data_IF_116488082171
#
_entry.id   IF_116488082171
#
_cell.length_a   1.000
_cell.length_b   1.000
_cell.length_c   1.000
_cell.angle_alpha   90.00
_cell.angle_beta   90.00
_cell.angle_gamma   90.00
#
_symmetry.space_group_name_H-M   'P 1'
#
loop_
_entity.id
_entity.type
_entity.pdbx_description
1 polymer ?
#
# COMPACT_ATOMS: atom_id res chain seq x y z
N UNK A 1 29.47 -41.58 23.04
CA UNK A 1 28.80 -42.51 24.10
C UNK A 1 27.88 -41.57 24.37
N UNK A 2 28.10 -40.53 25.19
CA UNK A 2 26.82 -39.94 25.97
C UNK A 2 26.30 -38.60 24.86
N UNK A 3 26.64 -38.31 24.23
CA UNK A 3 26.02 -37.39 22.68
C UNK A 3 24.96 -38.25 22.10
N UNK A 4 25.10 -39.49 21.78
CA UNK A 4 24.60 -40.71 20.96
C UNK A 4 23.30 -40.93 21.88
N UNK A 5 23.65 -41.34 23.38
CA UNK A 5 22.23 -41.26 24.33
C UNK A 5 21.73 -40.59 24.84
N UNK A 6 21.84 -39.27 24.58
CA UNK A 6 21.03 -38.06 24.65
C UNK A 6 20.15 -37.89 23.32
N UNK A 7 20.79 -38.36 22.16
CA UNK A 7 19.84 -38.22 21.28
C UNK A 7 18.74 -38.86 21.34
N UNK A 8 19.13 -40.44 21.14
CA UNK A 8 18.03 -41.00 21.85
C UNK A 8 16.94 -41.18 22.78
N UNK A 9 17.58 -40.58 23.63
CA UNK A 9 16.38 -39.94 24.49
C UNK A 9 15.60 -38.64 23.91
N UNK A 10 16.25 -38.13 24.16
CA UNK A 10 15.29 -36.66 22.95
C UNK A 10 14.59 -37.25 21.44
N UNK A 11 15.12 -37.99 20.78
CA UNK A 11 13.88 -38.94 19.88
C UNK A 11 13.02 -39.37 20.43
N UNK A 12 13.55 -40.13 21.52
CA UNK A 12 12.02 -40.88 21.72
C UNK A 12 11.20 -40.46 22.49
N UNK A 13 11.57 -39.00 23.63
CA UNK A 13 10.52 -38.35 24.25
C UNK A 13 10.00 -37.66 23.10
N UNK A 14 10.12 -37.13 22.29
CA UNK A 14 9.59 -36.74 20.83
C UNK A 14 8.41 -37.51 20.19
N UNK A 15 9.01 -38.89 20.42
CA UNK A 15 8.06 -39.61 19.84
C UNK A 15 6.77 -39.81 20.48
N UNK A 16 7.32 -40.04 21.87
CA UNK A 16 6.05 -40.75 23.30
C UNK A 16 5.11 -39.58 22.89
N UNK A 17 5.51 -38.04 22.81
CA UNK A 17 4.84 -36.96 23.02
C UNK A 17 3.89 -37.06 21.69
N UNK A 18 4.77 -37.11 20.85
CA UNK A 18 3.56 -37.13 19.78
C UNK A 18 2.54 -38.41 19.50
N UNK A 19 2.83 -38.93 20.13
CA UNK A 19 2.43 -40.47 19.76
C UNK A 19 1.09 -40.70 21.19
N UNK A 20 1.19 -40.10 22.32
CA UNK A 20 0.31 -39.50 23.48
C UNK A 20 -0.49 -38.68 22.82
N UNK A 21 -0.07 -37.40 22.00
CA UNK A 21 -1.20 -36.72 21.32
C UNK A 21 -2.12 -37.57 20.21
N UNK A 22 -1.46 -37.90 19.44
CA UNK A 22 -1.94 -37.95 18.11
C UNK A 22 -2.67 -39.63 18.04
N UNK A 23 -2.21 -40.53 18.82
CA UNK A 23 -2.59 -41.80 18.80
C UNK A 23 -2.24 -43.07 20.25
N UNK A 24 -2.92 -42.54 21.27
CA UNK A 24 -2.80 -42.98 22.69
C UNK A 24 -2.61 -44.39 22.74
N UNK A 25 -3.33 -45.17 21.74
CA UNK A 25 -3.82 -46.33 21.82
C UNK A 25 -2.65 -47.39 21.37
N UNK A 26 -1.42 -46.21 20.64
CA UNK A 26 -0.26 -46.84 20.24
C UNK A 26 0.74 -46.97 21.30
N UNK A 27 0.52 -46.01 22.89
CA UNK A 27 1.27 -46.39 23.76
C UNK A 27 0.88 -47.69 24.45
N UNK A 28 -0.44 -47.83 24.39
CA UNK A 28 -1.00 -48.60 25.71
C UNK A 28 -0.51 -50.28 25.48
N UNK A 29 0.08 -50.30 26.15
CA UNK A 29 0.75 -51.78 26.25
C UNK A 29 2.39 -52.44 25.75
N UNK A 30 2.68 -51.06 25.21
CA UNK A 30 4.21 -50.73 25.30
C UNK A 30 5.20 -50.96 26.28
N UNK A 31 4.94 -50.49 27.32
CA UNK A 31 5.90 -50.90 28.61
C UNK A 31 5.64 -52.15 29.16
N UNK A 32 4.85 -53.57 28.72
CA UNK A 32 4.88 -54.42 28.78
C UNK A 32 5.62 -55.58 27.90
N UNK A 33 5.41 -54.86 26.73
CA UNK A 33 6.12 -55.37 25.57
C UNK A 33 7.59 -55.11 25.65
N UNK A 34 8.15 -53.48 25.81
CA UNK A 34 9.43 -53.81 26.79
C UNK A 34 9.94 -54.50 27.67
N UNK A 35 9.15 -54.99 28.82
CA UNK A 35 9.78 -55.47 29.85
C UNK A 35 9.05 -56.88 29.40
N UNK A 36 8.40 -57.77 28.42
CA UNK A 36 9.09 -58.69 28.35
C UNK A 36 10.05 -58.92 27.48
N UNK A 37 10.49 -57.86 26.35
CA UNK A 37 11.85 -57.69 25.83
C UNK A 37 13.02 -57.90 26.24
N UNK A 38 13.48 -57.30 27.40
CA UNK A 38 14.03 -56.98 28.58
C UNK A 38 14.44 -58.74 29.24
N UNK A 39 13.34 -59.28 29.35
CA UNK A 39 13.47 -60.58 30.26
C UNK A 39 13.66 -61.53 29.12
N UNK A 40 13.04 -61.52 27.66
CA UNK A 40 14.09 -62.26 26.81
C UNK A 40 15.61 -62.24 26.02
N UNK A 41 15.71 -60.79 26.25
CA UNK A 41 17.71 -60.75 26.04
C UNK A 41 18.21 -61.08 27.58
N UNK A 42 17.72 -61.12 28.42
CA UNK A 42 18.61 -62.28 29.46
C UNK A 42 18.21 -63.17 29.27
N UNK A 43 17.43 -64.11 28.47
CA UNK A 43 17.29 -65.74 28.61
C UNK A 43 18.55 -66.21 27.34
N UNK A 44 18.46 -64.64 25.98
CA UNK A 44 18.84 -65.47 24.92
C UNK A 44 20.46 -65.24 25.14
N UNK A 45 20.73 -64.10 26.32
CA UNK A 45 22.64 -64.38 26.71
C UNK A 45 23.16 -65.99 27.29
N UNK A 46 21.98 -66.46 27.65
CA UNK A 46 22.38 -67.97 28.60
C UNK A 46 22.30 -68.99 27.35
N UNK A 47 21.21 -68.87 26.20
CA UNK A 47 21.23 -70.03 25.01
C UNK A 47 22.43 -69.96 24.04
N UNK A 48 23.08 -68.72 24.35
CA UNK A 48 24.32 -68.61 23.32
C UNK A 48 25.52 -68.98 23.48
N UNK A 49 25.71 -68.98 25.08
CA UNK A 49 26.88 -69.96 25.78
C UNK A 49 27.30 -71.44 25.48
N UNK A 50 25.95 -72.25 24.63
CA UNK A 50 25.95 -72.99 24.57
C UNK A 50 26.27 -73.73 23.28
N UNK A 51 26.25 -73.21 22.55
CA UNK A 51 26.48 -73.41 20.98
C UNK A 51 28.16 -73.18 20.59
N UNK A 52 29.06 -72.16 20.91
CA UNK A 52 30.20 -72.31 20.56
C UNK A 52 31.51 -72.67 20.70
N UNK A 53 31.07 -74.02 20.95
CA UNK A 53 32.29 -75.32 20.67
C UNK A 53 32.09 -75.77 19.51
N UNK A 54 32.38 -75.42 18.17
CA UNK A 54 33.13 -76.32 17.64
C UNK A 54 33.30 -75.65 16.06
N UNK A 55 35.09 -75.56 15.57
CA UNK A 55 35.19 -75.14 13.96
C UNK A 55 35.73 -73.74 13.94
N UNK A 56 37.20 -74.04 13.42
CA UNK A 56 38.03 -72.79 13.29
C UNK A 56 37.79 -72.60 12.08
N UNK A 57 38.80 -71.05 12.00
CA UNK A 57 39.15 -70.87 10.86
C UNK A 57 38.57 -70.28 9.50
N UNK A 58 38.73 -69.03 8.82
CA UNK A 58 39.34 -67.97 7.76
C UNK A 58 38.93 -66.62 7.42
N UNK A 59 39.72 -66.30 7.34
CA UNK A 59 39.36 -64.20 7.00
C UNK A 59 38.64 -64.10 5.86
N UNK A 60 37.80 -63.44 5.69
CA UNK A 60 36.99 -62.19 4.95
C UNK A 60 35.85 -62.60 4.79
N UNK A 61 34.92 -61.26 5.05
CA UNK A 61 33.95 -60.96 4.64
C UNK A 61 33.32 -59.41 5.26
N UNK A 62 32.90 -58.53 4.44
CA UNK A 62 32.69 -56.72 4.94
C UNK A 62 31.53 -56.80 5.93
N UNK A 63 31.80 -55.91 6.61
CA UNK A 63 30.87 -55.24 7.83
C UNK A 63 29.25 -55.29 7.48
N UNK A 64 28.58 -56.68 7.17
CA UNK A 64 27.44 -56.84 7.39
C UNK A 64 26.94 -56.65 8.73
N UNK A 65 26.25 -55.72 9.45
CA UNK A 65 25.63 -55.99 11.09
C UNK A 65 25.03 -57.44 11.05
N UNK A 66 25.14 -57.99 12.26
CA UNK A 66 24.41 -59.20 11.89
C UNK A 66 23.00 -59.00 12.93
N UNK A 67 21.85 -58.96 11.91
CA UNK A 67 20.74 -59.69 11.63
C UNK A 67 20.09 -61.08 12.31
N UNK A 68 20.37 -60.71 13.42
CA UNK A 68 19.59 -62.38 14.42
C UNK A 68 18.50 -62.39 13.55
N UNK A 69 18.78 -63.42 12.73
CA UNK A 69 17.43 -63.91 12.18
C UNK A 69 17.09 -65.40 13.33
N UNK A 70 16.27 -65.13 14.45
CA UNK A 70 16.26 -66.49 14.95
C UNK A 70 14.97 -66.69 14.80
N UNK A 71 14.46 -67.92 14.36
CA UNK A 71 12.95 -68.25 14.60
C UNK A 71 12.10 -67.28 14.86
N UNK A 72 11.20 -67.04 13.84
CA UNK A 72 9.60 -67.64 13.68
C UNK A 72 8.52 -67.15 14.76
N UNK A 73 8.72 -66.23 15.54
CA UNK A 73 7.88 -65.35 16.55
C UNK A 73 7.18 -63.98 16.51
N UNK A 74 8.48 -63.28 15.88
CA UNK A 74 8.68 -62.26 16.13
C UNK A 74 8.00 -61.80 14.12
N UNK A 75 6.80 -62.04 13.77
CA UNK A 75 6.47 -61.46 12.61
C UNK A 75 5.20 -60.00 12.96
N UNK A 76 5.47 -59.53 14.29
CA UNK A 76 4.93 -58.28 14.71
C UNK A 76 6.42 -57.25 14.59
N UNK A 77 7.43 -57.35 13.88
CA UNK A 77 8.14 -55.73 13.91
C UNK A 77 7.50 -54.92 13.74
N UNK A 78 6.90 -54.10 14.82
CA UNK A 78 6.11 -52.81 14.82
C UNK A 78 6.22 -52.16 13.58
N UNK A 79 5.48 -51.51 13.27
CA UNK A 79 5.64 -50.34 12.17
C UNK A 79 6.52 -49.84 12.25
N UNK A 80 7.49 -50.11 11.49
CA UNK A 80 8.85 -50.01 10.84
C UNK A 80 8.79 -47.98 9.92
N UNK A 81 8.47 -47.39 10.98
CA UNK A 81 8.42 -46.14 10.75
C UNK A 81 9.67 -45.72 9.72
N UNK A 82 9.29 -44.53 8.41
CA UNK A 82 10.53 -44.42 7.27
C UNK A 82 10.68 -43.88 7.83
N UNK A 83 11.97 -43.48 7.82
CA UNK A 83 12.55 -41.97 7.92
C UNK A 83 11.85 -40.77 7.30
N UNK A 84 11.44 -40.68 6.50
CA UNK A 84 10.54 -39.75 6.01
C UNK A 84 9.09 -39.50 6.90
N UNK A 85 8.73 -40.30 7.33
CA UNK A 85 7.53 -40.48 8.42
C UNK A 85 8.17 -39.97 9.80
N UNK A 86 9.22 -40.43 10.08
CA UNK A 86 10.07 -40.26 11.31
C UNK A 86 10.41 -38.41 11.40
N UNK A 87 10.95 -37.90 9.89
CA UNK A 87 10.62 -36.21 9.64
C UNK A 87 9.93 -35.91 9.70
N UNK A 88 8.78 -36.31 9.11
CA UNK A 88 7.32 -35.45 9.38
C UNK A 88 6.54 -35.65 10.79
N UNK A 89 6.70 -36.44 11.61
CA UNK A 89 6.60 -36.10 12.76
C UNK A 89 7.61 -35.39 13.49
N UNK A 90 8.69 -35.29 13.04
CA UNK A 90 9.60 -34.67 13.91
C UNK A 90 9.24 -32.82 13.89
N UNK A 91 8.85 -32.48 12.72
CA UNK A 91 8.41 -31.60 11.77
C UNK A 91 7.42 -31.15 12.82
N UNK A 92 6.21 -31.96 12.84
CA UNK A 92 5.09 -31.91 13.09
C UNK A 92 5.48 -31.22 15.08
N UNK A 93 5.84 -32.26 15.49
CA UNK A 93 6.30 -31.89 17.25
C UNK A 93 6.64 -30.55 17.61
N UNK A 94 7.58 -30.54 16.23
CA UNK A 94 8.73 -28.85 16.18
C UNK A 94 7.64 -27.35 16.04
N UNK A 95 6.50 -27.78 15.04
CA UNK A 95 5.53 -26.69 15.48
C UNK A 95 4.90 -26.41 16.13
N UNK A 96 4.10 -27.79 16.96
CA UNK A 96 3.52 -27.68 18.22
C UNK A 96 3.90 -27.09 19.46
N UNK A 97 5.63 -27.40 19.40
CA UNK A 97 6.59 -26.97 20.26
C UNK A 97 6.65 -25.41 19.82
N UNK A 98 7.03 -25.02 18.80
CA UNK A 98 6.73 -23.44 18.78
C UNK A 98 5.58 -22.75 18.75
N UNK A 99 4.20 -23.35 18.53
CA UNK A 99 2.89 -23.08 18.68
C UNK A 99 2.82 -22.57 20.39
N UNK A 100 3.03 -23.69 21.23
CA UNK A 100 3.03 -24.22 22.57
C UNK A 100 3.93 -22.68 23.36
N UNK A 101 5.11 -22.79 23.08
CA UNK A 101 5.71 -21.64 23.43
C UNK A 101 5.14 -20.17 22.82
N UNK A 102 4.92 -20.10 21.69
CA UNK A 102 4.22 -18.26 21.18
C UNK A 102 2.84 -18.53 22.02
N UNK A 103 2.32 -19.42 22.77
CA UNK A 103 0.93 -19.17 23.48
C UNK A 103 1.58 -18.83 24.62
N UNK A 104 2.30 -19.52 25.53
CA UNK A 104 3.05 -19.61 26.94
C UNK A 104 3.46 -18.12 26.74
N UNK A 105 4.00 -17.59 25.85
CA UNK A 105 4.86 -16.28 25.72
C UNK A 105 3.63 -15.34 26.05
N UNK A 106 2.92 -15.39 25.30
CA UNK A 106 1.36 -14.66 24.98
C UNK A 106 0.97 -14.35 26.23
N UNK A 107 0.71 -15.83 27.03
CA UNK A 107 0.06 -15.69 28.50
C UNK A 107 0.83 -15.58 29.65
N UNK A 108 1.70 -15.68 29.37
CA UNK A 108 2.86 -15.16 30.42
C UNK A 108 2.72 -13.77 30.35
N UNK A 109 2.95 -13.36 29.37
CA UNK A 109 3.20 -11.44 28.82
C UNK A 109 1.96 -11.00 29.59
N UNK A 110 0.45 -11.49 28.93
CA UNK A 110 -0.74 -10.92 29.37
C UNK A 110 -0.59 -11.04 31.38
N UNK A 111 -0.02 -12.17 31.42
CA UNK A 111 -0.30 -12.38 33.09
C UNK A 111 0.62 -11.69 33.76
N UNK A 112 1.82 -11.11 33.40
CA UNK A 112 2.76 -10.08 33.77
C UNK A 112 2.10 -8.49 33.90
N UNK A 113 1.44 -8.38 32.61
CA UNK A 113 0.89 -7.11 32.95
C UNK A 113 -0.23 -6.55 33.78
N UNK A 114 -1.04 -7.74 33.66
CA UNK A 114 -2.10 -8.03 34.45
C UNK A 114 -1.66 -7.82 36.22
N UNK A 115 -0.83 -8.41 36.90
CA UNK A 115 -0.54 -8.26 37.83
C UNK A 115 0.31 -7.17 38.06
N UNK A 116 0.75 -6.24 37.08
CA UNK A 116 1.62 -5.07 37.24
C UNK A 116 0.85 -3.86 37.56
N UNK A 117 -0.79 -4.10 36.75
CA UNK A 117 -1.33 -3.52 36.71
C UNK A 117 -2.28 -3.45 38.51
N UNK A 118 -2.17 -4.89 38.90
CA UNK A 118 -3.22 -4.85 40.19
C UNK A 118 -2.24 -4.50 41.35
N UNK A 119 -0.86 -4.50 40.96
CA UNK A 119 0.13 -4.11 41.68
C UNK A 119 -0.12 -2.30 41.95
N UNK A 120 -0.07 -1.73 40.57
CA UNK A 120 -0.84 -0.48 40.55
C UNK A 120 -1.80 0.23 41.03
N UNK A 121 -2.71 -1.10 40.82
CA UNK A 121 -4.39 -0.60 40.99
C UNK A 121 -4.05 -0.63 43.23
N UNK A 122 -3.74 -1.71 43.78
CA UNK A 122 -3.01 -1.98 45.13
C UNK A 122 -2.72 -0.37 45.63
N UNK A 123 -1.38 0.04 45.14
CA UNK A 123 -0.80 1.15 45.43
C UNK A 123 -1.44 2.55 45.93
N UNK A 124 -2.22 2.58 44.49
CA UNK A 124 -3.47 3.78 44.52
C UNK A 124 -4.07 3.85 45.53
N UNK A 125 -5.02 2.29 45.51
CA UNK A 125 -5.50 2.18 46.83
C UNK A 125 -5.51 2.48 48.21
N UNK A 126 -3.96 2.15 48.50
CA UNK A 126 -3.29 2.30 49.79
C UNK A 126 -3.25 3.98 50.12
N UNK A 127 -2.82 4.40 49.22
CA UNK A 127 -2.73 6.09 49.31
C UNK A 127 -3.90 6.75 49.13
N UNK A 128 -5.06 6.42 48.65
CA UNK A 128 -6.37 6.90 48.81
C UNK A 128 -7.18 6.38 50.07
N UNK A 129 -6.77 5.36 50.36
CA UNK A 129 -7.00 4.67 51.94
C UNK A 129 -6.48 6.41 53.02
N UNK A 130 -5.11 6.43 53.00
CA UNK A 130 -4.29 6.95 53.54
C UNK A 130 -4.91 8.72 53.37
N UNK A 131 -5.06 9.12 52.00
CA UNK A 131 -5.93 10.45 52.09
C UNK A 131 -7.14 10.24 53.03
N UNK A 132 -8.33 9.64 52.59
CA UNK A 132 -9.35 9.49 53.33
C UNK A 132 -9.16 9.36 55.21
N UNK A 133 -8.03 8.29 55.18
CA UNK A 133 -8.07 8.44 56.67
C UNK A 133 -7.52 9.62 57.28
N UNK A 134 -6.93 10.43 57.05
CA UNK A 134 -5.90 11.73 57.23
C UNK A 134 -7.55 12.95 57.02
N UNK A 135 -8.16 12.87 56.18
CA UNK A 135 -8.91 13.81 56.10
C UNK A 135 -10.22 13.32 56.79
N UNK A 136 -10.33 12.36 57.53
CA UNK A 136 -11.08 11.70 58.64
C UNK A 136 -10.64 12.47 59.61
N UNK A 137 -9.41 11.95 60.24
CA UNK A 137 -8.84 12.56 61.09
C UNK A 137 -8.79 14.10 61.29
N UNK A 138 -8.27 14.70 60.61
CA UNK A 138 -8.63 16.24 60.79
C UNK A 138 -9.83 17.19 60.69
N UNK A 139 -10.85 16.29 59.62
CA UNK A 139 -11.93 16.71 59.78
C UNK A 139 -13.25 16.71 61.04
N UNK A 140 -13.21 15.27 61.29
CA UNK A 140 -13.64 15.06 62.52
C UNK A 140 -13.20 14.66 63.85
N UNK A 141 -11.98 14.51 64.16
CA UNK A 141 -11.72 13.91 64.98
C UNK A 141 -10.90 15.26 65.72
N UNK A 142 -10.37 16.28 64.71
CA UNK A 142 -9.44 17.52 65.19
C UNK A 142 -10.64 18.46 64.93
N UNK A 143 -11.02 18.83 64.08
CA UNK A 143 -11.64 20.00 63.30
C UNK A 143 -13.16 19.64 63.94
N UNK A 144 -13.38 18.47 64.20
CA UNK A 144 -14.86 18.22 64.33
C UNK A 144 -15.28 17.93 66.43
N UNK A 145 -14.46 18.31 66.90
CA UNK A 145 -14.24 18.30 68.54
C UNK A 145 -14.68 19.26 69.23
N UNK A 146 -15.53 19.06 70.05
CA UNK A 146 -16.07 20.14 70.76
C UNK A 146 -15.29 20.57 71.59
N UNK A 147 -14.89 22.06 72.05
CA UNK A 147 -13.41 22.17 72.59
C UNK A 147 -14.20 22.22 74.29
N UNK A 148 -15.66 22.14 74.26
CA UNK A 148 -16.25 22.51 76.00
C UNK A 148 -16.27 20.50 76.45
N UNK A 149 -17.03 19.80 75.79
CA UNK A 149 -17.18 18.86 75.86
C UNK A 149 -16.32 17.76 75.63
N UNK A 150 -15.28 18.09 75.08
CA UNK A 150 -14.01 17.07 74.37
C UNK A 150 -14.95 15.91 73.89
N UNK A 151 -15.74 16.23 73.37
CA UNK A 151 -16.89 15.33 72.51
C UNK A 151 -16.76 15.48 70.81
N UNK A 152 -16.93 14.38 70.03
CA UNK A 152 -17.24 14.71 69.00
C UNK A 152 -19.03 14.41 68.85
N UNK A 153 -19.32 15.25 68.05
CA UNK A 153 -21.19 15.57 68.01
C UNK A 153 -21.34 14.99 67.02
N UNK A 154 -22.11 14.17 66.97
CA UNK A 154 -22.80 13.33 65.96
C UNK A 154 -23.41 13.87 64.60
N UNK A 155 -23.53 14.69 64.64
CA UNK A 155 -23.64 15.80 63.67
C UNK A 155 -22.83 16.27 62.86
N UNK A 156 -21.23 16.12 63.36
CA UNK A 156 -20.13 16.62 62.91
C UNK A 156 -19.88 14.93 61.75
N UNK A 157 -20.09 14.25 62.10
CA UNK A 157 -19.53 12.74 61.89
C UNK A 157 -20.35 12.75 60.46
N UNK A 158 -22.07 12.65 61.10
CA UNK A 158 -22.71 12.14 59.59
C UNK A 158 -22.82 13.55 58.70
N UNK A 159 -22.45 14.70 58.86
CA UNK A 159 -22.41 15.76 57.39
C UNK A 159 -20.87 15.18 56.61
N UNK A 160 -19.82 14.45 57.64
CA UNK A 160 -19.00 14.47 56.90
C UNK A 160 -18.91 12.91 55.88
N UNK A 161 -19.79 12.00 56.57
CA UNK A 161 -20.30 11.26 55.71
C UNK A 161 -21.37 11.35 54.24
N UNK A 162 -21.99 12.09 54.58
CA UNK A 162 -22.74 12.58 53.37
C UNK A 162 -22.05 13.36 52.39
N UNK A 163 -21.04 14.11 53.15
CA UNK A 163 -20.03 14.61 52.20
C UNK A 163 -19.09 13.60 51.26
N UNK A 164 -18.45 12.87 51.73
CA UNK A 164 -17.37 11.57 51.41
C UNK A 164 -19.01 10.94 49.99
N UNK A 165 -19.98 10.61 50.80
CA UNK A 165 -20.99 9.77 49.68
C UNK A 165 -20.60 10.63 48.09
N UNK A 166 -21.46 12.04 48.72
CA UNK A 166 -21.89 12.71 47.42
C UNK A 166 -20.50 12.66 46.61
N UNK A 167 -19.22 12.92 47.09
CA UNK A 167 -18.04 12.90 46.16
C UNK A 167 -17.39 11.59 45.62
N UNK A 168 -18.07 10.68 46.32
CA UNK A 168 -18.18 9.19 45.99
C UNK A 168 -18.79 9.36 44.58
N UNK A 169 -20.26 9.39 44.31
CA UNK A 169 -20.93 9.54 43.80
C UNK A 169 -20.56 10.24 42.32
N UNK A 170 -20.18 11.75 42.77
CA UNK A 170 -19.35 12.53 41.58
C UNK A 170 -18.03 11.94 40.73
N UNK A 171 -17.34 10.78 41.90
CA UNK A 171 -16.00 10.22 40.88
C UNK A 171 -17.30 8.61 40.16
N UNK A 172 -17.70 8.19 40.80
CA UNK A 172 -18.50 6.59 39.53
C UNK A 172 -18.90 7.75 38.95
N UNK A 173 -19.72 8.85 38.67
CA UNK A 173 -20.67 9.62 37.04
C UNK A 173 -19.19 10.22 36.63
N UNK A 174 -18.21 10.53 36.68
CA UNK A 174 -16.81 10.59 36.21
C UNK A 174 -16.28 9.67 35.22
N UNK A 175 -15.93 8.02 36.27
CA UNK A 175 -15.52 7.14 35.18
C UNK A 175 -16.83 6.41 34.53
N UNK A 176 -17.83 6.74 34.76
CA UNK A 176 -19.03 6.20 33.82
C UNK A 176 -18.90 6.50 32.38
N UNK A 177 -18.68 8.66 32.41
CA UNK A 177 -18.67 9.49 31.48
C UNK A 177 -17.49 8.91 30.28
N UNK A 178 -16.10 9.03 31.19
CA UNK A 178 -15.03 8.31 30.60
C UNK A 178 -14.89 6.88 29.74
N UNK A 179 -15.53 6.11 30.66
CA UNK A 179 -15.78 4.54 29.98
C UNK A 179 -16.54 4.56 28.96
N UNK A 180 -17.83 5.91 28.60
CA UNK A 180 -18.75 5.95 27.68
C UNK A 180 -17.29 5.93 26.41
N UNK A 181 -17.04 7.23 26.74
CA UNK A 181 -16.00 8.10 25.80
C UNK A 181 -15.15 6.88 25.53
N UNK A 182 -14.43 6.18 26.30
CA UNK A 182 -13.35 4.80 25.71
C UNK A 182 -14.20 4.00 25.20
N UNK A 183 -14.97 3.30 25.56
CA UNK A 183 -15.46 2.58 24.42
C UNK A 183 -16.35 3.19 23.15
N UNK A 184 -16.56 4.43 22.76
CA UNK A 184 -16.90 5.12 21.61
C UNK A 184 -15.39 5.18 20.88
N UNK A 185 -14.34 5.22 21.22
CA UNK A 185 -13.07 5.25 21.09
C UNK A 185 -12.66 3.93 20.41
N UNK A 186 -12.82 2.89 20.90
CA UNK A 186 -12.42 1.75 21.31
C UNK A 186 -13.32 1.08 19.50
N UNK A 187 -14.80 1.39 19.73
CA UNK A 187 -15.47 1.04 18.69
C UNK A 187 -15.16 1.14 16.86
N UNK A 188 -14.34 2.88 16.76
CA UNK A 188 -14.19 3.58 15.81
C UNK A 188 -12.65 2.87 15.72
N UNK A 189 -12.07 2.60 16.80
CA UNK A 189 -10.58 1.90 15.78
C UNK A 189 -10.96 0.67 15.58
N UNK A 190 -11.65 -0.33 16.03
CA UNK A 190 -11.88 -0.99 15.86
C UNK A 190 -12.66 -1.47 14.17
N UNK A 191 -13.64 -0.57 13.49
CA UNK A 191 -13.72 0.11 12.47
C UNK A 191 -12.93 0.13 12.23
N UNK A 192 -12.15 1.03 12.05
CA UNK A 192 -11.01 1.97 10.90
C UNK A 192 -9.91 0.68 10.99
N UNK A 193 -9.43 -0.73 12.05
CA UNK A 193 -8.54 -1.79 11.49
C UNK A 193 -9.56 -2.31 10.77
N UNK A 194 -10.70 -2.83 10.81
CA UNK A 194 -11.60 -3.77 9.55
C UNK A 194 -11.20 -2.88 8.21
N UNK A 195 -11.89 -2.02 8.51
CA UNK A 195 -11.49 -1.43 7.18
C UNK A 195 -9.97 -1.34 6.40
N UNK A 196 -8.95 -1.08 7.42
CA UNK A 196 -7.76 -1.06 7.12
C UNK A 196 -7.18 -2.82 6.47
N UNK A 197 -8.08 -3.48 7.71
CA UNK A 197 -7.44 -5.21 6.57
C UNK A 197 -8.51 -5.51 5.37
N UNK A 198 -9.33 -4.81 5.54
CA UNK A 198 -10.25 -5.20 3.83
C UNK A 198 -9.44 -4.46 2.90
N UNK A 199 -9.17 -3.07 3.16
CA UNK A 199 -8.47 -2.05 2.19
C UNK A 199 -6.98 -3.52 1.99
N UNK A 200 -6.45 -3.63 2.67
CA UNK A 200 -5.15 -4.45 3.39
C UNK A 200 -5.21 -5.53 2.70
N UNK A 201 -6.23 -6.41 2.32
CA UNK A 201 -6.33 -7.66 2.08
C UNK A 201 -6.60 -7.83 0.61
N UNK A 202 -7.65 -6.57 0.11
CA UNK A 202 -7.73 -6.43 -1.64
C UNK A 202 -6.68 -5.77 -1.96
N UNK A 203 -5.46 -4.94 -1.53
CA UNK A 203 -4.25 -4.41 -1.88
C UNK A 203 -3.08 -5.54 -2.22
N UNK A 204 -2.66 -6.30 -2.91
CA UNK A 204 -1.63 -6.79 -3.44
C UNK A 204 -0.71 -6.44 -3.75
N UNK A 205 0.70 -7.02 -3.61
CA UNK A 205 2.24 -6.27 -4.04
C UNK A 205 1.89 -6.20 -5.95
N UNK A 206 1.20 -6.97 -6.21
CA UNK A 206 0.92 -7.32 -8.09
C UNK A 206 0.18 -5.79 -8.44
N UNK A 207 -1.00 -5.83 -7.21
CA UNK A 207 -1.60 -3.92 -7.31
C UNK A 207 -1.07 -3.02 -7.77
N UNK A 208 0.23 -2.97 -7.09
CA UNK A 208 1.10 -1.48 -7.42
C UNK A 208 1.65 -1.87 -8.31
N UNK A 209 2.59 -2.94 -8.65
CA UNK A 209 3.49 -3.28 -9.61
C UNK A 209 2.82 -2.75 -11.14
N UNK A 210 1.32 -3.21 -10.94
CA UNK A 210 0.54 -3.02 -12.00
C UNK A 210 -0.20 -1.91 -12.49
N UNK A 211 0.13 -1.01 -10.88
CA UNK A 211 -0.41 0.31 -11.31
C UNK A 211 0.69 1.10 -11.97
N UNK A 212 2.26 1.00 -11.84
CA UNK A 212 3.36 0.92 -12.15
C UNK A 212 3.59 1.02 -13.12
N UNK A 213 3.49 -0.33 -14.11
CA UNK A 213 3.01 -0.26 -15.24
C UNK A 213 2.54 0.71 -15.96
N UNK A 214 0.97 0.48 -15.27
CA UNK A 214 0.34 1.35 -16.26
C UNK A 214 0.73 3.20 -16.60
N UNK A 215 1.32 3.45 -15.47
CA UNK A 215 1.66 4.94 -14.99
C UNK A 215 2.81 5.13 -15.99
N UNK A 216 3.65 3.96 -15.97
CA UNK A 216 4.85 4.17 -16.91
C UNK A 216 4.42 3.91 -18.26
N UNK A 217 3.38 3.26 -18.53
CA UNK A 217 2.69 3.12 -20.36
C UNK A 217 2.10 4.52 -20.67
N UNK A 218 1.64 4.98 -19.33
CA UNK A 218 0.68 6.61 -19.82
C UNK A 218 1.61 7.64 -19.92
N UNK A 219 2.62 7.68 -19.37
CA UNK A 219 3.97 9.00 -19.41
C UNK A 219 4.55 8.81 -20.79
N UNK A 220 4.92 7.78 -21.37
CA UNK A 220 5.59 7.21 -22.90
C UNK A 220 4.37 7.43 -23.36
N UNK A 221 2.77 7.76 -23.33
CA UNK A 221 1.68 7.47 -24.39
C UNK A 221 1.64 9.06 -24.30
N UNK A 222 2.12 10.17 -23.44
CA UNK A 222 2.03 11.24 -23.32
C UNK A 222 3.09 11.66 -24.29
N UNK A 223 4.12 11.47 -23.76
CA UNK A 223 5.71 12.23 -24.22
C UNK A 223 5.62 12.02 -25.71
N UNK A 224 4.77 10.66 -26.35
CA UNK A 224 4.98 10.68 -27.63
C UNK A 224 3.83 11.09 -28.23
N UNK A 225 2.35 11.79 -28.35
CA UNK A 225 1.78 12.57 -27.82
C UNK A 225 2.40 14.50 -28.12
N UNK A 226 3.20 14.42 -26.81
CA UNK A 226 3.58 15.86 -26.62
C UNK A 226 4.50 15.87 -27.88
N UNK A 227 5.42 14.88 -28.51
CA UNK A 227 6.44 15.08 -29.71
C UNK A 227 5.76 15.33 -31.04
N UNK A 228 4.67 14.73 -31.44
CA UNK A 228 3.42 15.08 -32.28
C UNK A 228 2.82 16.20 -32.33
N UNK A 229 3.17 17.17 -31.21
CA UNK A 229 2.00 18.17 -30.82
C UNK A 229 3.07 19.07 -31.43
N UNK A 230 4.41 19.37 -31.00
CA UNK A 230 5.65 19.84 -31.18
C UNK A 230 5.81 20.29 -32.46
N UNK A 231 5.35 18.88 -33.29
CA UNK A 231 6.20 18.86 -34.83
C UNK A 231 4.78 19.63 -35.06
N UNK A 232 3.31 19.28 -35.23
CA UNK A 232 2.12 20.02 -35.57
C UNK A 232 2.58 21.55 -35.77
N UNK A 233 2.94 21.86 -34.03
CA UNK A 233 2.85 23.06 -34.27
C UNK A 233 4.15 23.87 -34.80
N UNK A 234 5.13 23.26 -34.95
CA UNK A 234 6.49 23.60 -36.25
C UNK A 234 6.17 23.73 -37.28
N UNK A 235 5.19 22.94 -38.23
CA UNK A 235 4.46 22.80 -39.42
C UNK A 235 3.51 23.75 -39.47
N UNK A 236 2.55 24.13 -38.43
CA UNK A 236 1.60 25.21 -38.15
C UNK A 236 2.50 26.57 -38.96
N UNK A 237 3.52 26.51 -37.71
CA UNK A 237 4.14 27.85 -37.88
C UNK A 237 4.90 27.89 -39.28
N UNK A 238 5.75 27.42 -40.03
CA UNK A 238 6.01 27.59 -41.14
C UNK A 238 5.00 27.95 -42.15
N UNK A 239 3.66 26.79 -42.10
CA UNK A 239 2.45 26.94 -42.92
C UNK A 239 2.32 28.36 -42.70
N UNK A 240 1.55 29.05 -41.45
CA UNK A 240 1.46 30.25 -41.49
C UNK A 240 2.58 31.30 -41.92
N UNK A 241 3.59 31.26 -41.84
CA UNK A 241 4.89 32.12 -42.54
C UNK A 241 4.89 31.76 -44.24
N UNK A 242 4.25 31.08 -44.56
CA UNK A 242 4.36 31.01 -46.17
C UNK A 242 3.24 31.51 -46.59
N UNK A 243 1.83 31.49 -45.85
CA UNK A 243 0.65 32.10 -46.07
C UNK A 243 0.79 33.66 -46.18
N UNK A 244 1.58 34.51 -44.87
CA UNK A 244 1.83 35.77 -44.63
C UNK A 244 2.32 36.36 -45.80
N UNK A 245 3.88 35.39 -46.42
CA UNK A 245 4.50 36.14 -47.18
C UNK A 245 4.09 36.13 -48.35
N UNK A 246 3.08 34.55 -49.04
CA UNK A 246 1.71 35.32 -50.23
C UNK A 246 1.06 36.46 -50.07
N UNK A 247 0.70 36.67 -49.03
CA UNK A 247 -0.33 37.92 -48.50
C UNK A 247 0.48 39.16 -49.46
N UNK A 248 1.19 38.92 -48.66
CA UNK A 248 2.14 39.97 -49.00
C UNK A 248 2.55 40.54 -49.96
N UNK A 249 2.96 39.12 -51.10
CA UNK A 249 2.79 39.45 -52.32
C UNK A 249 1.83 39.88 -52.87
N UNK A 250 0.78 39.24 -52.54
CA UNK A 250 -0.82 39.56 -53.29
C UNK A 250 -1.31 41.10 -53.17
N UNK A 251 -0.43 40.95 -51.85
CA UNK A 251 -1.16 42.95 -51.62
C UNK A 251 0.02 43.80 -52.60
N UNK A 252 1.01 43.41 -52.51
CA UNK A 252 2.27 44.53 -53.57
C UNK A 252 1.68 44.20 -55.32
N UNK A 253 1.24 43.14 -55.54
CA UNK A 253 0.93 42.90 -56.91
C UNK A 253 -0.68 43.57 -56.99
N UNK A 254 -1.94 44.00 -56.34
CA UNK A 254 -2.96 44.64 -56.52
C UNK A 254 -2.37 45.89 -56.07
N UNK A 255 -1.52 46.56 -55.33
CA UNK A 255 -0.96 47.89 -54.99
C UNK A 255 0.01 48.53 -56.56
N UNK A 256 0.46 47.65 -57.52
CA UNK A 256 0.95 47.61 -58.31
C UNK A 256 -0.57 47.98 -59.69
N UNK A 257 -1.53 46.81 -59.66
CA UNK A 257 -2.47 46.98 -60.66
C UNK A 257 -3.32 48.24 -60.23
N UNK A 258 -3.74 48.52 -59.31
CA UNK A 258 -4.35 50.03 -58.82
C UNK A 258 -3.85 50.83 -59.48
N UNK A 259 -2.30 51.29 -59.32
CA UNK A 259 -1.14 52.19 -59.63
C UNK A 259 -1.66 52.44 -61.56
N UNK A 260 -1.24 51.22 -62.06
CA UNK A 260 -1.57 50.90 -63.55
C UNK A 260 -3.12 51.52 -63.93
N UNK A 261 -3.84 50.98 -63.39
CA UNK A 261 -4.98 51.47 -63.33
C UNK A 261 -5.40 53.30 -63.34
N UNK A 262 -4.77 53.35 -62.32
CA UNK A 262 -5.07 54.85 -62.37
C UNK A 262 -4.16 55.52 -63.79
N UNK A 263 -3.17 54.99 -63.75
CA UNK A 263 -2.15 55.07 -65.03
C UNK A 263 -3.07 55.57 -66.21
N UNK A 264 -3.95 54.36 -65.92
CA UNK A 264 -4.72 53.82 -67.64
C UNK A 264 -5.64 55.16 -67.65
N UNK A 265 -6.46 55.29 -66.62
CA UNK A 265 -7.50 56.34 -66.33
C UNK A 265 -6.89 58.01 -66.29
N UNK A 266 -5.58 58.09 -66.04
CA UNK A 266 -5.15 59.54 -66.61
C UNK A 266 -4.54 59.39 -68.23
N UNK A 267 -4.39 58.42 -68.61
CA UNK A 267 -3.77 58.94 -70.18
C UNK A 267 -5.34 58.93 -71.17
N UNK A 268 -6.12 57.90 -70.32
CA UNK A 268 -7.48 57.89 -71.04
C UNK A 268 -8.44 59.75 -70.83
N UNK A 269 -7.89 59.91 -70.07
CA UNK A 269 -8.37 61.82 -69.88
C UNK A 269 -7.07 62.34 -70.38
N UNK A 270 -5.96 62.37 -70.69
CA UNK A 270 -5.22 63.02 -71.56
C UNK A 270 -6.07 62.31 -73.21
N UNK A 271 -6.16 61.29 -73.66
CA UNK A 271 -6.40 61.42 -74.60
C UNK A 271 -8.04 62.03 -75.29
N UNK A 272 -8.97 62.01 -74.10
CA UNK A 272 -9.93 62.64 -74.62
C UNK A 272 -10.06 64.10 -74.62
N UNK A 273 -9.32 64.85 -73.99
CA UNK A 273 -8.93 66.01 -73.93
C UNK A 273 -7.94 66.15 -74.99
N UNK A 274 -6.80 65.40 -75.48
CA UNK A 274 -6.54 65.96 -77.06
C UNK A 274 -7.30 65.53 -77.77
N UNK A 275 -8.43 65.03 -77.99
CA UNK A 275 -9.40 64.60 -79.20
C UNK A 275 -10.19 65.73 -79.13
N UNK A 276 -10.86 66.32 -77.90
CA UNK A 276 -11.27 67.48 -78.10
C UNK A 276 -10.66 68.71 -78.93
N UNK A 277 -9.49 68.60 -78.23
CA UNK A 277 -8.64 70.02 -78.97
C UNK A 277 -8.21 69.68 -80.57
N UNK A 278 -8.71 68.23 -80.88
CA UNK A 278 -8.45 67.94 -82.43
C UNK A 278 -9.41 68.39 -83.31
N UNK A 279 -10.40 68.31 -82.64
CA UNK A 279 -12.35 68.57 -82.97
C UNK A 279 -11.90 70.07 -82.79
N UNK A 280 -11.58 70.91 -81.92
CA UNK A 280 -11.42 72.08 -81.99
C UNK A 280 -10.64 73.26 -83.09
N UNK A 281 -9.65 72.26 -83.35
CA UNK A 281 -8.49 72.69 -84.13
C UNK A 281 -9.18 72.60 -85.80
N UNK A 282 -9.94 71.53 -85.78
CA UNK A 282 -10.54 70.94 -87.23
C UNK A 282 -11.70 71.52 -87.40
N UNK A 283 -12.34 72.27 -86.52
CA UNK A 283 -13.40 73.52 -86.76
C UNK A 283 -13.08 74.80 -87.35
N UNK A 284 -12.04 75.06 -86.58
CA UNK A 284 -10.68 76.60 -86.76
C UNK A 284 -10.44 76.58 -87.99
N UNK A 285 -9.77 75.18 -88.60
CA UNK A 285 -9.27 74.77 -90.32
C UNK A 285 -10.48 75.21 -91.55
N UNK A 286 -11.82 74.86 -90.86
CA UNK A 286 -12.45 74.66 -91.73
C UNK A 286 -13.14 76.21 -91.80
N UNK A 287 -13.20 76.81 -90.56
CA UNK A 287 -13.74 78.11 -90.66
C UNK A 287 -12.40 78.93 -91.11
N UNK A 288 -11.23 78.49 -91.48
CA UNK A 288 -10.26 79.70 -92.16
C UNK A 288 -10.05 78.86 -93.43
N UNK A 289 -10.49 77.64 -93.75
CA UNK A 289 -10.46 77.17 -95.23
C UNK A 289 -11.62 77.87 -95.89
N UNK A 290 -13.21 77.85 -95.48
CA UNK A 290 -13.90 78.43 -96.13
C UNK A 290 -13.80 79.99 -95.96
N UNK A 291 -13.59 80.74 -95.33
CA UNK A 291 -12.59 82.38 -95.30
C UNK A 291 -11.82 82.56 -96.68
N UNK A 292 -11.01 81.31 -96.27
CA UNK A 292 -9.46 81.07 -97.46
C UNK A 292 -10.54 80.71 -99.17
N UNK A 293 -11.53 80.63 -99.57
CA UNK A 293 -12.23 79.71 -100.38
C UNK A 293 -13.07 81.40 -100.53
N UNK A 294 -13.31 82.15 -99.80
CA UNK A 294 -14.38 83.20 -99.94
C UNK A 294 -13.75 84.74 -100.35
N UNK A 295 -12.35 84.28 -99.92
CA UNK A 295 -11.52 84.98 -100.40
C UNK A 295 -10.64 85.02 -101.80
N UNK A 296 -10.64 83.40 -102.22
CA UNK A 296 -10.03 83.27 -103.71
C UNK A 296 -11.31 83.37 -104.83
N UNK A 297 -12.80 83.31 -104.65
CA UNK A 297 -14.32 83.39 -105.22
C UNK A 297 -13.96 84.84 -105.12
N UNK A 298 -13.75 85.75 -104.38
CA UNK A 298 -13.43 87.32 -104.30
C UNK A 298 -12.66 87.45 -105.69
N UNK A 299 -11.33 87.03 -105.36
CA UNK A 299 -10.08 87.59 -106.39
C UNK A 299 -10.17 87.01 -107.65
N UNK A 300 -10.85 85.73 -107.75
CA UNK A 300 -11.67 85.25 -109.15
C UNK A 300 -12.82 85.67 -110.17
N UNK A 301 -13.54 86.68 -109.36
CA UNK A 301 -14.63 87.72 -109.29
C UNK A 301 -13.64 89.00 -109.97
N UNK A 302 -12.72 89.49 -109.49
CA UNK A 302 -11.73 90.29 -109.57
C UNK A 302 -11.32 90.33 -111.22
N UNK A 303 -10.66 88.98 -111.58
CA UNK A 303 -10.06 88.33 -112.79
C UNK A 303 -10.87 88.54 -113.41
N UNK A 304 -12.23 88.08 -113.70
CA UNK A 304 -13.47 87.97 -114.38
C UNK A 304 -14.62 89.20 -114.93
N UNK A 305 -14.08 90.61 -113.83
CA UNK A 305 -14.34 91.56 -114.08
C UNK A 305 -13.44 92.54 -114.59
N UNK A 306 -12.04 92.92 -115.02
CA UNK A 306 -11.56 93.23 -116.06
C UNK A 306 -10.60 92.79 -117.36
#
# INVERSE_FOLDING_TARGET
>A
MKAETLHVITENDMFERYLTINDPAAIEGMETTIENAIKMQGAETVRRATLAENYSFSSDTKMEYPSIAASGLIDKGGPRINLTQKSDMAMRELEELQKSLKKFHKDTHRRKCNLKAELEELSLEIAEYNDALDNFEQTVVIEGMDPLTQRIPAEKFERFMQESLKASTAVVQRYRLRQSTLSAHLRKLNETLKHKKEVGESLHAVDFEKLEIENNHFIKEIDARTLQLIDLKTMNGGANLILTNQKKFLMKQIAEIQEIQNNIDETKNKTEQLELEIENAEEQLDKVTAHYESIKEMTEEYKKAG
#
